data_IF_702766661427
#
_entry.id   IF_702766661427
#
_cell.length_a   1.000
_cell.length_b   1.000
_cell.length_c   1.000
_cell.angle_alpha   90.00
_cell.angle_beta   90.00
_cell.angle_gamma   90.00
#
_symmetry.space_group_name_H-M   'P 1'
#
loop_
_entity.id
_entity.type
_entity.pdbx_description
1 polymer ?
#
# COMPACT_ATOMS: atom_id res chain seq x y z
N UNK A 1 -3.54 -40.79 49.40
CA UNK A 1 -2.42 -40.96 48.53
C UNK A 1 -3.28 -40.24 47.14
N UNK A 2 -3.14 -39.34 46.71
CA UNK A 2 -3.48 -38.86 45.52
C UNK A 2 -3.65 -37.55 45.63
N UNK A 3 -2.33 -36.30 45.21
CA UNK A 3 -2.26 -35.10 45.15
C UNK A 3 -2.79 -34.33 44.22
N UNK A 4 -3.81 -33.40 44.55
CA UNK A 4 -4.30 -32.62 43.77
C UNK A 4 -3.48 -31.49 42.85
N UNK A 5 -3.96 -31.84 41.36
CA UNK A 5 -2.62 -30.57 40.65
C UNK A 5 -3.81 -29.68 40.41
N UNK A 6 -2.79 -28.35 40.85
CA UNK A 6 -3.32 -26.80 40.92
C UNK A 6 -3.01 -26.84 39.22
N UNK A 7 -4.01 -26.05 38.32
CA UNK A 7 -3.63 -26.04 36.65
C UNK A 7 -3.86 -24.45 37.12
N UNK A 8 -2.36 -23.75 36.75
CA UNK A 8 -1.85 -22.57 36.40
C UNK A 8 -2.65 -22.21 35.15
N UNK A 9 -3.94 -21.67 35.29
CA UNK A 9 -4.74 -20.99 33.90
C UNK A 9 -3.73 -19.57 33.87
N UNK A 10 -2.61 -19.49 32.83
CA UNK A 10 -2.16 -18.55 32.41
C UNK A 10 -3.11 -17.57 31.47
N UNK A 11 -3.53 -16.43 32.12
CA UNK A 11 -4.85 -16.22 31.29
C UNK A 11 -4.25 -15.15 30.01
N UNK A 12 -4.02 -15.61 29.22
CA UNK A 12 -3.75 -15.13 27.85
C UNK A 12 -4.32 -13.54 27.75
N UNK A 13 -3.91 -12.56 28.19
CA UNK A 13 -4.57 -11.34 27.71
C UNK A 13 -4.52 -11.21 26.31
N UNK A 14 -5.54 -10.82 25.25
CA UNK A 14 -5.82 -10.62 23.96
C UNK A 14 -5.10 -9.28 23.67
N UNK A 15 -3.75 -9.34 23.02
CA UNK A 15 -3.06 -8.37 22.69
C UNK A 15 -4.34 -7.45 21.47
N UNK A 16 -4.88 -6.37 22.28
CA UNK A 16 -5.56 -5.34 21.50
C UNK A 16 -4.79 -4.75 20.44
N UNK A 17 -4.68 -5.74 18.91
CA UNK A 17 -4.31 -4.93 17.67
C UNK A 17 -5.21 -4.03 17.82
N UNK A 18 -4.34 -3.03 17.65
CA UNK A 18 -5.01 -1.25 17.16
C UNK A 18 -5.51 -1.72 15.65
N UNK A 19 -6.51 -2.16 15.35
CA UNK A 19 -6.89 -2.24 13.96
C UNK A 19 -6.46 -0.31 13.59
N UNK A 20 -5.23 -0.38 12.59
CA UNK A 20 -5.24 0.91 12.19
C UNK A 20 -6.47 1.03 11.26
N UNK A 21 -7.16 2.19 11.36
CA UNK A 21 -8.27 2.47 11.15
C UNK A 21 -8.11 2.95 9.19
N UNK A 22 -8.34 2.08 8.56
CA UNK A 22 -8.15 2.48 7.26
C UNK A 22 -8.26 4.01 6.44
N UNK A 23 -7.64 4.06 5.85
CA UNK A 23 -7.81 5.52 5.59
C UNK A 23 -9.10 5.81 4.36
N UNK A 24 -9.96 6.74 4.41
CA UNK A 24 -11.60 6.84 4.01
C UNK A 24 -11.34 6.86 2.09
N UNK A 25 -9.86 6.62 1.84
CA UNK A 25 -9.67 6.71 0.10
C UNK A 25 -8.63 5.56 -0.07
N UNK A 26 -9.06 4.45 0.14
CA UNK A 26 -7.96 3.26 -0.03
C UNK A 26 -7.36 3.02 -1.33
N UNK A 27 -7.91 3.41 -2.21
CA UNK A 27 -8.02 3.03 -3.42
C UNK A 27 -6.78 4.28 -4.05
N UNK A 28 -7.01 5.71 -3.50
CA UNK A 28 -6.12 6.25 -3.82
C UNK A 28 -4.71 6.62 -2.68
N UNK A 29 -4.86 5.81 -2.00
CA UNK A 29 -3.86 5.47 -0.95
C UNK A 29 -2.62 4.25 -1.69
N UNK A 30 -3.50 3.69 -2.24
CA UNK A 30 -2.89 2.25 -2.70
C UNK A 30 -2.13 2.85 -4.32
N UNK A 31 -3.21 3.81 -5.37
CA UNK A 31 -2.29 4.29 -6.23
C UNK A 31 -1.05 4.83 -5.91
N UNK A 32 -1.42 5.63 -4.65
CA UNK A 32 0.37 6.46 -4.23
C UNK A 32 1.12 5.25 -3.58
N UNK A 33 0.90 4.60 -3.41
CA UNK A 33 1.89 3.28 -2.53
C UNK A 33 2.59 2.78 -4.14
N UNK A 34 1.72 2.12 -4.63
CA UNK A 34 2.40 1.87 -6.04
C UNK A 34 2.92 2.60 -6.87
N UNK A 35 3.02 3.76 -6.81
CA UNK A 35 3.72 4.54 -7.51
C UNK A 35 4.71 4.73 -7.26
N UNK A 36 5.36 4.67 -5.19
CA UNK A 36 5.85 4.88 -5.03
C UNK A 36 6.77 3.96 -5.34
N UNK A 37 6.34 2.49 -5.15
CA UNK A 37 7.42 1.13 -5.45
C UNK A 37 7.91 1.21 -6.81
N UNK A 38 6.83 1.41 -7.89
CA UNK A 38 7.59 2.15 -9.02
C UNK A 38 8.92 2.62 -9.01
N UNK A 39 8.61 4.13 -7.90
CA UNK A 39 9.68 5.14 -8.24
C UNK A 39 11.05 4.13 -7.30
N UNK A 40 10.50 3.36 -6.27
CA UNK A 40 12.33 2.81 -5.17
C UNK A 40 12.75 1.66 -6.68
N UNK A 41 11.65 1.08 -7.32
CA UNK A 41 12.42 0.44 -8.19
C UNK A 41 12.86 0.64 -9.51
N UNK A 42 12.48 1.91 -9.65
CA UNK A 42 13.68 2.75 -10.87
C UNK A 42 12.33 2.31 -11.79
N UNK A 43 11.51 1.74 -12.04
CA UNK A 43 10.24 1.41 -12.87
C UNK A 43 9.58 2.67 -13.98
N UNK A 44 9.98 3.80 -13.66
CA UNK A 44 9.00 4.68 -13.94
C UNK A 44 9.26 5.63 -15.01
N UNK A 45 8.75 5.18 -16.23
CA UNK A 45 8.69 5.60 -17.66
C UNK A 45 7.59 6.65 -17.51
N UNK A 46 7.56 6.92 -19.07
CA UNK A 46 6.49 7.90 -19.46
C UNK A 46 5.15 7.65 -19.62
N UNK A 47 4.94 6.64 -20.00
CA UNK A 47 3.29 5.41 -19.87
C UNK A 47 3.33 5.48 -18.36
N UNK A 48 3.65 4.86 -17.44
CA UNK A 48 4.16 4.44 -16.11
C UNK A 48 3.60 6.16 -15.44
N UNK A 49 4.20 7.01 -15.34
CA UNK A 49 4.06 8.27 -15.09
C UNK A 49 2.75 8.94 -14.89
N UNK A 50 2.61 9.04 -16.91
CA UNK A 50 1.18 9.30 -17.63
C UNK A 50 0.07 8.29 -17.16
N UNK A 51 0.00 7.01 -16.96
CA UNK A 51 -0.76 6.43 -16.18
C UNK A 51 -1.36 6.62 -14.72
N UNK A 52 -0.23 6.69 -14.21
CA UNK A 52 -0.18 7.06 -12.43
C UNK A 52 -1.03 8.73 -12.64
N UNK A 53 -0.50 9.55 -13.36
CA UNK A 53 -1.59 11.00 -13.11
C UNK A 53 -2.75 11.06 -13.81
N UNK A 54 -3.04 10.27 -14.17
CA UNK A 54 -4.63 10.04 -14.73
C UNK A 54 -5.60 9.34 -14.04
N UNK A 55 -5.07 8.26 -13.55
CA UNK A 55 -5.51 7.06 -12.21
C UNK A 55 -5.96 8.06 -11.25
N UNK A 56 -5.15 8.59 -10.53
CA UNK A 56 -5.37 9.36 -9.89
C UNK A 56 -5.92 10.59 -9.70
N UNK A 57 -6.20 11.09 -11.19
CA UNK A 57 -6.73 12.51 -11.28
C UNK A 57 -8.36 11.80 -11.58
N UNK A 58 -8.54 10.83 -12.54
CA UNK A 58 -9.82 10.14 -12.30
C UNK A 58 -10.51 9.24 -10.64
N UNK A 59 -9.32 9.18 -9.90
CA UNK A 59 -10.24 8.58 -8.72
C UNK A 59 -10.05 9.86 -7.51
N UNK A 60 -9.85 11.16 -7.42
CA UNK A 60 -10.26 12.41 -6.61
C UNK A 60 -11.00 13.10 -7.30
N UNK A 61 -11.50 13.07 -8.41
CA UNK A 61 -12.65 13.79 -9.08
C UNK A 61 -13.78 12.21 -8.83
N UNK A 62 -14.03 11.63 -8.89
CA UNK A 62 -15.07 10.60 -8.84
C UNK A 62 -14.71 10.26 -6.84
N UNK A 63 -14.31 10.27 -6.24
CA UNK A 63 -14.56 10.42 -4.79
C UNK A 63 -14.55 11.77 -4.84
N UNK A 64 -14.81 12.99 -5.25
CA UNK A 64 -15.13 13.95 -4.27
C UNK A 64 -13.91 14.60 -3.45
N UNK A 65 -12.84 13.82 -3.89
CA UNK A 65 -11.43 14.07 -2.84
C UNK A 65 -11.60 15.40 -2.51
N UNK A 66 -11.20 16.22 -1.06
CA UNK A 66 -10.48 17.64 -0.55
C UNK A 66 -8.88 17.35 -0.91
N UNK A 67 -8.56 18.50 -0.82
CA UNK A 67 -7.29 18.51 -0.80
C UNK A 67 -6.42 18.12 0.44
N UNK A 68 -7.02 18.13 1.58
CA UNK A 68 -6.44 17.80 2.91
C UNK A 68 -7.05 16.11 2.89
N UNK A 69 -7.52 15.33 2.15
CA UNK A 69 -7.55 14.01 2.19
C UNK A 69 -6.57 13.20 0.91
N UNK A 70 -6.51 14.66 0.09
CA UNK A 70 -5.41 13.94 -0.76
C UNK A 70 -4.14 13.61 -0.18
N UNK A 71 -3.90 14.70 0.61
CA UNK A 71 -2.45 15.09 1.59
C UNK A 71 -2.19 13.67 2.43
N UNK A 72 -3.59 13.74 2.81
CA UNK A 72 -3.58 12.47 4.27
C UNK A 72 -3.21 11.43 3.80
N UNK A 73 -3.85 10.65 2.23
CA UNK A 73 -3.71 9.33 1.64
C UNK A 73 -2.57 9.36 1.11
N UNK A 74 -2.12 10.50 0.34
CA UNK A 74 -0.35 10.47 -0.21
C UNK A 74 0.63 10.57 1.14
N UNK A 75 0.32 11.08 2.25
CA UNK A 75 1.27 10.69 3.41
C UNK A 75 1.19 9.15 4.06
N UNK A 76 -0.38 8.34 4.17
CA UNK A 76 -0.08 7.74 4.23
C UNK A 76 0.98 6.48 3.14
N UNK A 77 0.11 6.83 2.21
CA UNK A 77 0.53 5.96 0.62
C UNK A 77 2.54 5.85 0.99
N UNK A 78 3.17 7.11 1.19
CA UNK A 78 4.59 7.29 1.52
C UNK A 78 4.98 6.72 2.54
N UNK A 79 4.33 6.35 3.57
CA UNK A 79 4.86 5.99 4.81
C UNK A 79 4.87 4.76 4.59
N UNK A 80 4.31 4.34 4.10
CA UNK A 80 3.89 2.26 3.96
C UNK A 80 4.87 1.68 3.11
N UNK A 81 5.08 2.84 1.59
CA UNK A 81 5.73 2.52 0.84
C UNK A 81 7.52 2.59 1.23
N UNK A 82 7.92 3.60 2.33
CA UNK A 82 9.02 3.74 3.11
C UNK A 82 9.05 2.43 3.80
N UNK A 83 7.94 2.22 4.78
CA UNK A 83 8.27 0.85 5.39
C UNK A 83 8.56 -0.38 4.80
N UNK A 84 7.73 -0.90 4.02
CA UNK A 84 7.56 -1.90 2.61
C UNK A 84 9.38 -2.25 2.08
N UNK A 85 9.82 -0.90 1.73
CA UNK A 85 11.61 -0.88 1.61
C UNK A 85 12.32 -1.14 2.34
N UNK A 86 12.42 -0.65 3.65
CA UNK A 86 13.44 -0.69 4.60
C UNK A 86 12.99 -2.61 4.83
N UNK A 87 11.72 -2.99 4.84
CA UNK A 87 11.42 -4.46 4.86
C UNK A 87 11.84 -5.33 4.29
N UNK A 88 11.79 -4.86 2.94
CA UNK A 88 12.31 -5.90 1.62
C UNK A 88 13.89 -5.52 1.70
N UNK A 89 15.07 -4.60 2.21
CA UNK A 89 16.04 -4.81 2.47
C UNK A 89 16.96 -4.99 1.00
N UNK A 90 18.76 -5.13 1.28
CA UNK A 90 19.60 -5.38 0.58
C UNK A 90 19.04 -6.64 -0.88
N UNK A 91 18.32 -7.95 -0.41
CA UNK A 91 17.76 -8.84 -1.41
C UNK A 91 16.98 -9.22 -1.67
N UNK A 92 15.92 -8.75 -1.02
CA UNK A 92 14.41 -8.84 -0.52
C UNK A 92 13.45 -7.72 -1.88
N UNK A 93 14.31 -6.55 -2.06
CA UNK A 93 14.06 -5.40 -3.13
C UNK A 93 14.09 -6.11 -4.27
N UNK A 94 14.83 -7.14 -4.48
CA UNK A 94 14.64 -7.68 -6.69
C UNK A 94 13.19 -8.32 -6.47
N UNK A 95 13.09 -8.90 -5.16
CA UNK A 95 11.69 -9.61 -5.61
C UNK A 95 10.46 -9.21 -5.58
N UNK A 96 10.47 -7.63 -4.44
CA UNK A 96 9.62 -6.72 -4.72
C UNK A 96 9.58 -6.30 -6.06
N UNK A 97 10.24 -5.77 -6.69
CA UNK A 97 10.20 -4.82 -7.58
C UNK A 97 9.97 -6.20 -8.79
N UNK A 98 9.89 -7.26 -8.74
CA UNK A 98 9.67 -8.34 -9.99
C UNK A 98 8.08 -8.54 -9.55
N UNK A 99 7.34 -7.84 -8.17
CA UNK A 99 6.53 -9.00 -7.81
C UNK A 99 5.12 -7.53 -7.79
N UNK A 100 5.45 -6.64 -6.46
CA UNK A 100 4.38 -5.62 -6.53
C UNK A 100 5.27 -4.47 -7.56
N UNK A 101 6.35 -4.27 -7.83
CA UNK A 101 6.65 -3.01 -8.80
C UNK A 101 6.13 -3.46 -10.44
N UNK A 102 6.28 -4.42 -10.65
CA UNK A 102 5.72 -4.98 -11.92
C UNK A 102 4.60 -5.26 -11.63
N UNK A 103 3.74 -5.23 -11.03
CA UNK A 103 2.49 -5.29 -10.94
C UNK A 103 1.51 -3.88 -11.14
N UNK A 104 2.42 -2.33 -10.11
CA UNK A 104 2.08 -1.78 -10.37
C UNK A 104 2.18 -0.60 -11.77
N UNK A 105 3.63 -1.34 -12.54
CA UNK A 105 4.01 -1.11 -13.56
C UNK A 105 2.81 -1.12 -14.77
N UNK A 106 2.33 -2.61 -14.81
CA UNK A 106 1.30 -2.76 -15.47
C UNK A 106 -0.29 -2.01 -15.18
N UNK A 107 -0.57 -1.98 -14.13
CA UNK A 107 -1.71 -1.22 -13.58
C UNK A 107 -1.92 0.26 -14.39
N UNK A 108 -0.41 0.47 -14.28
CA UNK A 108 -0.18 2.40 -14.84
C UNK A 108 -0.41 1.96 -16.40
N UNK A 109 0.19 1.12 -16.23
CA UNK A 109 0.41 1.35 -18.22
C UNK A 109 -0.89 0.67 -18.74
N UNK A 110 -1.54 -0.22 -18.32
CA UNK A 110 -3.11 -0.43 -18.49
C UNK A 110 -4.44 0.62 -18.25
N UNK A 111 -4.04 1.05 -17.45
CA UNK A 111 -5.26 1.97 -17.12
C UNK A 111 -4.36 3.33 -18.40
N UNK A 112 -3.55 3.85 -18.51
CA UNK A 112 -2.57 4.66 -19.19
C UNK A 112 -3.51 4.45 -21.07
N UNK A 113 -3.82 3.41 -21.58
CA UNK A 113 -4.05 2.51 -22.73
C UNK A 113 -5.57 2.45 -22.55
N UNK A 114 -6.00 1.92 -22.00
CA UNK A 114 -8.01 1.60 -21.54
C UNK A 114 -8.64 2.95 -21.14
N UNK A 115 -7.95 3.39 -19.93
CA UNK A 115 -8.68 4.51 -19.16
C UNK A 115 -9.89 3.44 -18.47
N UNK A 116 -9.46 2.18 -18.25
CA UNK A 116 -10.57 1.30 -18.05
C UNK A 116 -9.95 1.35 -16.15
N UNK A 117 -11.23 1.50 -15.08
CA UNK A 117 -10.12 1.33 -13.48
C UNK A 117 -9.72 -0.21 -13.58
N UNK A 118 -8.84 0.29 -12.74
CA UNK A 118 -8.45 -1.82 -12.31
C UNK A 118 -9.05 -1.55 -11.04
#
# INVERSE_FOLDING_TARGET
>A
MVTKWWVLAYALLPGTVLAEEAHPHPELVRTYYDYGVAEYCGLVDAPVHNGYALLRNDQLARGKVGREDDRLARLAAITAVDYAYQDHGLSGNKTWCRTEGAAAVERFTVYFRTRQLP
#
